data_IF_438700070842
#
_entry.id   IF_438700070842
#
_cell.length_a   1.000
_cell.length_b   1.000
_cell.length_c   1.000
_cell.angle_alpha   90.00
_cell.angle_beta   90.00
_cell.angle_gamma   90.00
#
_symmetry.space_group_name_H-M   'P 1'
#
loop_
_entity.id
_entity.type
_entity.pdbx_description
1 polymer ?
#
# COMPACT_ATOMS: atom_id res chain seq x y z
N UNK A 1 15.37 -12.50 1.43
CA UNK A 1 14.65 -13.59 2.17
C UNK A 1 13.80 -14.65 1.17
N UNK A 2 13.73 -15.16 0.81
CA UNK A 2 13.15 -16.57 0.09
C UNK A 2 11.77 -16.24 0.02
N UNK A 3 10.86 -16.18 -0.75
CA UNK A 3 9.78 -15.90 -0.88
C UNK A 3 8.72 -17.51 -0.44
N UNK A 4 7.76 -17.13 0.49
CA UNK A 4 6.86 -18.44 0.63
C UNK A 4 5.63 -18.94 -0.28
N UNK A 5 5.29 -18.09 -1.20
CA UNK A 5 4.74 -18.29 -2.38
C UNK A 5 4.98 -18.75 -3.62
N UNK A 6 4.57 -19.87 -5.00
CA UNK A 6 5.29 -20.69 -5.65
C UNK A 6 5.35 -19.26 -6.75
N UNK A 7 7.09 -19.98 -7.14
CA UNK A 7 7.31 -18.99 -8.17
C UNK A 7 6.61 -18.49 -9.31
N UNK A 8 5.34 -19.59 -10.00
CA UNK A 8 4.70 -19.55 -10.90
C UNK A 8 3.12 -18.66 -10.35
N UNK A 9 3.23 -18.43 -9.24
CA UNK A 9 1.80 -18.00 -8.73
C UNK A 9 0.98 -16.75 -9.39
N UNK A 10 1.85 -15.71 -10.17
CA UNK A 10 1.31 -15.22 -11.23
C UNK A 10 1.32 -15.34 -12.82
N UNK A 11 1.84 -16.31 -13.00
CA UNK A 11 2.50 -16.74 -14.35
C UNK A 11 1.35 -16.02 -15.36
N UNK A 12 2.01 -15.57 -16.47
CA UNK A 12 0.95 -15.23 -17.89
C UNK A 12 -0.12 -13.91 -17.19
N UNK A 13 0.58 -13.24 -15.68
CA UNK A 13 -0.36 -11.90 -15.55
C UNK A 13 0.86 -11.34 -16.06
N UNK A 14 -0.19 -9.63 -16.55
CA UNK A 14 0.59 -8.15 -16.93
C UNK A 14 0.19 -7.33 -15.61
N UNK A 15 1.23 -6.91 -14.82
CA UNK A 15 1.23 -5.61 -13.87
C UNK A 15 1.46 -4.57 -14.44
N UNK A 16 1.01 -3.23 -14.33
CA UNK A 16 1.35 -2.15 -14.01
C UNK A 16 0.91 -1.12 -13.19
N UNK A 17 2.27 -1.28 -13.00
CA UNK A 17 2.94 -0.57 -11.56
C UNK A 17 2.96 1.11 -11.32
N UNK A 18 1.85 1.54 -11.15
CA UNK A 18 2.66 3.43 -11.16
C UNK A 18 3.55 3.54 -9.92
N UNK A 19 4.74 4.60 -10.34
CA UNK A 19 6.09 4.47 -8.95
C UNK A 19 6.70 3.36 -9.21
N UNK A 20 6.36 2.64 -9.96
CA UNK A 20 7.39 1.22 -9.82
C UNK A 20 8.97 1.35 -10.35
N UNK A 21 9.53 2.53 -10.32
CA UNK A 21 10.63 2.94 -10.48
C UNK A 21 11.61 2.40 -9.39
N UNK A 22 11.05 2.75 -7.98
CA UNK A 22 11.82 2.68 -6.49
C UNK A 22 10.90 2.94 -5.56
N UNK A 23 11.40 2.24 -4.52
CA UNK A 23 10.85 1.86 -3.21
C UNK A 23 10.08 0.42 -3.23
N UNK A 24 9.08 0.80 -2.66
CA UNK A 24 8.05 0.22 -2.64
C UNK A 24 7.37 -0.75 -3.79
N UNK A 25 7.39 0.23 -4.75
CA UNK A 25 6.76 0.08 -5.83
C UNK A 25 7.49 -0.92 -7.16
N UNK A 26 8.74 -0.59 -6.58
CA UNK A 26 9.65 -1.44 -7.71
C UNK A 26 10.06 -2.73 -6.75
N UNK A 27 10.51 -3.12 -5.36
CA UNK A 27 10.17 -4.51 -4.75
C UNK A 27 8.48 -5.20 -5.40
N UNK A 28 7.41 -4.10 -5.22
CA UNK A 28 6.55 -4.99 -5.98
C UNK A 28 6.96 -5.66 -7.01
N UNK A 29 7.36 -4.99 -8.22
CA UNK A 29 7.66 -4.99 -9.46
C UNK A 29 8.31 -6.29 -9.40
N UNK A 30 9.82 -6.00 -8.63
CA UNK A 30 10.06 -7.61 -8.98
C UNK A 30 9.77 -8.83 -7.82
N UNK A 31 9.60 -8.77 -7.19
CA UNK A 31 8.68 -9.61 -6.73
C UNK A 31 7.59 -10.17 -7.91
N UNK A 32 6.58 -9.78 -8.38
CA UNK A 32 5.52 -9.96 -9.62
C UNK A 32 6.19 -10.85 -10.27
N UNK A 33 7.17 -9.91 -10.90
CA UNK A 33 8.08 -10.56 -11.88
C UNK A 33 8.60 -11.84 -11.41
N UNK A 34 9.57 -12.49 -10.47
CA UNK A 34 9.79 -13.76 -9.57
C UNK A 34 9.22 -14.75 -10.01
N UNK A 35 7.59 -14.22 -9.53
CA UNK A 35 6.52 -14.74 -9.09
C UNK A 35 6.09 -15.09 -11.00
N UNK A 36 6.41 -14.52 -12.14
CA UNK A 36 5.90 -15.27 -13.12
C UNK A 36 4.91 -14.06 -14.30
N UNK A 37 5.21 -12.91 -13.64
CA UNK A 37 4.28 -12.00 -14.32
C UNK A 37 5.48 -11.50 -14.95
N UNK A 38 4.59 -10.46 -16.11
CA UNK A 38 5.20 -9.31 -16.88
C UNK A 38 4.85 -8.35 -16.40
N UNK A 39 5.66 -7.23 -16.45
CA UNK A 39 5.64 -5.55 -15.41
C UNK A 39 5.60 -4.60 -16.32
N UNK A 40 4.62 -3.68 -16.48
CA UNK A 40 5.14 -2.40 -17.05
C UNK A 40 5.27 -1.18 -15.95
N UNK A 41 6.11 -0.69 -15.78
CA UNK A 41 6.34 0.58 -14.46
C UNK A 41 6.01 1.93 -15.30
N UNK A 42 5.56 2.35 -14.30
CA UNK A 42 5.30 3.95 -14.72
C UNK A 42 5.65 4.89 -13.77
N UNK A 43 6.52 5.92 -14.32
CA UNK A 43 7.13 7.17 -13.68
C UNK A 43 6.72 8.36 -14.48
N UNK A 44 7.23 9.56 -13.19
CA UNK A 44 7.38 10.66 -14.08
C UNK A 44 8.61 11.05 -14.77
N UNK A 45 10.10 10.27 -14.52
CA UNK A 45 11.31 10.24 -14.62
C UNK A 45 11.45 9.41 -15.53
N UNK A 46 12.03 9.74 -16.57
CA UNK A 46 12.34 8.11 -17.39
C UNK A 46 13.56 7.70 -17.42
N UNK A 47 14.38 8.37 -16.99
CA UNK A 47 15.96 7.44 -16.47
C UNK A 47 15.76 6.33 -16.01
N UNK A 48 14.94 7.04 -14.54
CA UNK A 48 14.67 6.51 -13.31
C UNK A 48 13.66 4.98 -13.73
N UNK A 49 12.63 5.11 -14.90
CA UNK A 49 11.80 3.80 -14.94
C UNK A 49 12.45 2.95 -15.94
N UNK A 50 13.35 3.79 -17.09
CA UNK A 50 13.98 2.86 -17.69
C UNK A 50 15.27 1.94 -17.02
N UNK A 51 16.23 2.70 -16.09
CA UNK A 51 16.71 1.62 -15.58
C UNK A 51 15.99 0.67 -14.38
N UNK A 52 15.00 0.94 -14.22
CA UNK A 52 14.39 0.23 -13.39
C UNK A 52 13.44 -1.17 -13.68
N UNK A 53 13.15 -0.59 -15.37
CA UNK A 53 12.81 -1.63 -16.09
C UNK A 53 14.31 -2.74 -16.77
N UNK A 54 15.50 -1.96 -16.40
CA UNK A 54 16.54 -2.72 -16.82
C UNK A 54 17.09 -3.44 -16.06
N UNK A 55 17.03 -3.10 -14.82
CA UNK A 55 17.41 -3.99 -13.52
C UNK A 55 16.07 -4.95 -13.63
N UNK A 56 14.80 -5.41 -13.93
CA UNK A 56 14.33 -6.36 -13.58
C UNK A 56 14.58 -7.11 -14.84
N UNK A 57 14.78 -7.03 -16.06
CA UNK A 57 14.84 -7.35 -17.18
C UNK A 57 16.72 -8.17 -16.88
N UNK A 58 17.68 -7.55 -16.06
CA UNK A 58 18.70 -8.18 -15.97
C UNK A 58 18.33 -9.61 -14.91
N UNK A 59 17.18 -9.28 -14.21
CA UNK A 59 17.30 -10.82 -13.30
C UNK A 59 15.91 -11.50 -14.44
N UNK A 60 15.97 -11.78 -15.92
CA UNK A 60 15.24 -12.32 -16.69
C UNK A 60 13.42 -12.38 -16.56
N UNK A 61 13.30 -10.99 -15.43
CA UNK A 61 11.83 -10.90 -16.27
C UNK A 61 11.48 -9.87 -17.01
N UNK A 62 10.28 -10.04 -17.80
CA UNK A 62 9.64 -9.65 -18.85
C UNK A 62 9.32 -8.09 -18.10
N UNK A 63 10.12 -7.37 -18.43
CA UNK A 63 9.30 -5.62 -17.74
C UNK A 63 9.85 -4.58 -18.68
N UNK A 64 8.89 -4.04 -19.22
CA UNK A 64 8.91 -2.35 -19.81
C UNK A 64 8.80 -1.38 -19.00
N UNK A 65 9.24 0.06 -19.15
CA UNK A 65 9.26 1.45 -18.26
C UNK A 65 8.53 2.20 -19.14
N UNK A 66 7.59 3.31 -18.53
CA UNK A 66 6.52 4.05 -19.57
C UNK A 66 6.73 5.70 -18.75
N UNK A 67 7.21 6.56 -19.12
CA UNK A 67 7.34 7.89 -18.49
C UNK A 67 5.92 8.30 -18.59
N UNK A 68 5.19 9.17 -17.66
CA UNK A 68 4.23 9.49 -17.56
C UNK A 68 3.52 10.05 -16.32
N UNK A 69 3.16 11.11 -15.92
CA UNK A 69 2.41 11.40 -14.89
C UNK A 69 1.22 11.02 -14.14
N UNK A 70 0.78 10.41 -12.92
CA UNK A 70 -0.81 9.73 -13.17
C UNK A 70 -1.65 11.55 -13.03
N UNK A 71 -1.44 12.41 -12.84
CA UNK A 71 -1.91 13.71 -12.75
C UNK A 71 -2.59 13.93 -13.80
N UNK A 72 -1.76 13.74 -15.26
CA UNK A 72 -2.30 13.71 -16.62
C UNK A 72 -3.06 12.36 -16.88
N UNK A 73 -4.44 12.81 -17.21
CA UNK A 73 -5.42 11.50 -17.76
C UNK A 73 -4.47 11.37 -19.27
N UNK A 74 -4.14 12.57 -20.22
CA UNK A 74 -3.51 11.62 -21.56
C UNK A 74 -2.48 11.02 -21.17
N UNK A 75 -1.26 11.23 -20.01
CA UNK A 75 -0.71 10.14 -20.05
C UNK A 75 -0.60 8.98 -19.29
N UNK A 76 -1.74 8.70 -18.42
CA UNK A 76 -1.93 7.63 -17.73
C UNK A 76 -3.07 7.01 -19.14
N UNK A 77 -3.66 7.61 -20.34
CA UNK A 77 -4.45 6.74 -21.21
C UNK A 77 -3.00 6.42 -21.97
N UNK A 78 -2.23 7.53 -22.59
CA UNK A 78 -0.73 6.73 -23.30
C UNK A 78 0.07 5.34 -22.83
N UNK A 79 0.36 5.81 -21.75
CA UNK A 79 0.96 4.68 -20.76
C UNK A 79 -0.08 3.35 -20.76
N UNK A 80 -1.23 3.09 -20.68
CA UNK A 80 -1.97 2.22 -20.40
C UNK A 80 -2.12 1.47 -22.24
N UNK A 81 -2.27 2.48 -22.77
CA UNK A 81 -2.64 1.76 -24.18
C UNK A 81 -1.04 0.75 -24.72
N UNK A 82 0.48 1.91 -24.42
CA UNK A 82 1.45 1.25 -24.77
C UNK A 82 1.62 0.35 -24.03
N UNK A 83 1.51 -0.25 -22.73
CA UNK A 83 1.46 -1.16 -21.81
C UNK A 83 0.53 -2.47 -22.37
N UNK A 84 -0.32 -2.07 -23.15
CA UNK A 84 -1.45 -3.29 -23.61
C UNK A 84 -0.55 -3.44 -24.92
N UNK A 85 -0.24 -2.82 -26.03
CA UNK A 85 0.38 -3.01 -27.01
C UNK A 85 1.64 -3.52 -26.93
N UNK A 86 2.65 -3.80 -25.89
CA UNK A 86 3.88 -4.24 -25.67
C UNK A 86 3.24 -6.06 -24.99
N UNK A 87 2.49 -6.05 -24.41
CA UNK A 87 2.33 -7.15 -23.31
C UNK A 87 0.98 -7.69 -24.02
N UNK A 88 0.38 -7.17 -24.49
CA UNK A 88 -1.16 -7.70 -25.21
C UNK A 88 -2.60 -7.81 -24.30
N UNK A 89 -1.91 -7.57 -23.01
CA UNK A 89 -3.13 -7.54 -22.05
C UNK A 89 -2.89 -6.51 -20.51
N UNK A 90 -3.48 -6.27 -19.81
CA UNK A 90 -3.37 -5.93 -18.26
C UNK A 90 -4.04 -6.60 -17.43
N UNK A 91 -3.83 -7.54 -16.59
CA UNK A 91 -4.08 -8.07 -15.56
C UNK A 91 -4.19 -7.49 -14.05
N UNK A 92 -3.41 -6.41 -13.49
CA UNK A 92 -3.36 -5.84 -12.57
C UNK A 92 -2.92 -4.62 -12.27
N UNK A 93 -3.31 -3.62 -12.03
CA UNK A 93 -3.02 -2.12 -11.99
C UNK A 93 -2.80 -2.11 -10.34
N UNK A 94 -1.32 -1.58 -9.70
CA UNK A 94 -0.59 -1.08 -9.02
C UNK A 94 -0.45 0.35 -8.52
N UNK A 95 -1.44 1.30 -7.82
CA UNK A 95 -1.17 2.62 -7.80
C UNK A 95 -0.66 2.58 -6.63
N UNK A 96 0.86 2.98 -6.73
CA UNK A 96 1.88 2.89 -5.76
C UNK A 96 2.65 4.75 -6.19
N UNK A 97 2.38 5.19 -7.25
CA UNK A 97 2.65 6.87 -7.10
C UNK A 97 1.99 7.46 -5.97
N UNK A 98 2.98 8.72 -5.38
CA UNK A 98 3.04 8.94 -4.35
C UNK A 98 3.91 10.49 -4.03
N UNK A 99 2.97 11.14 -3.42
CA UNK A 99 3.95 12.56 -3.22
C UNK A 99 4.07 12.68 -1.58
N UNK A 100 5.02 13.59 -0.74
CA UNK A 100 5.09 13.35 0.70
C UNK A 100 5.58 14.46 0.76
N UNK A 101 5.33 15.51 1.56
CA UNK A 101 6.57 16.18 2.26
C UNK A 101 6.08 16.63 4.12
N UNK A 102 6.70 16.39 4.97
CA UNK A 102 6.41 17.39 6.45
C UNK A 102 6.67 18.66 6.41
N UNK A 103 5.24 19.18 6.84
CA UNK A 103 5.12 20.63 7.09
C UNK A 103 3.99 20.99 8.10
N UNK A 104 4.63 22.22 8.66
CA UNK A 104 3.54 22.47 9.78
C UNK A 104 1.83 22.89 9.02
N UNK A 105 0.91 22.45 9.90
CA UNK A 105 -0.28 23.15 9.16
C UNK A 105 -0.61 24.46 8.61
N UNK A 106 -0.03 25.43 9.51
CA UNK A 106 0.37 26.90 9.28
C UNK A 106 1.20 27.26 8.50
N UNK A 107 2.01 26.25 7.61
CA UNK A 107 3.42 26.43 6.58
C UNK A 107 2.78 25.93 5.50
N UNK A 108 2.00 24.91 5.59
CA UNK A 108 1.44 24.30 4.19
C UNK A 108 0.49 25.54 3.43
N UNK A 109 1.00 25.25 2.33
CA UNK A 109 -0.27 26.07 0.84
C UNK A 109 -1.06 25.47 0.74
N UNK A 110 -2.18 25.99 -0.05
CA UNK A 110 -2.89 25.71 -0.32
C UNK A 110 -2.74 24.69 -1.32
N UNK A 111 -1.69 25.18 -2.06
CA UNK A 111 -1.42 24.55 -3.32
C UNK A 111 -0.40 23.24 -3.34
N UNK A 112 0.65 23.79 -2.11
CA UNK A 112 0.71 22.33 -1.40
C UNK A 112 0.17 21.13 -1.18
N UNK A 113 -0.83 21.20 -0.83
CA UNK A 113 -1.98 20.69 -0.59
C UNK A 113 -2.76 19.93 -1.05
N UNK A 114 -3.08 20.79 -2.39
CA UNK A 114 -3.86 20.18 -3.49
C UNK A 114 -2.65 18.86 -4.27
N UNK A 115 -1.40 19.29 -4.62
CA UNK A 115 -0.37 18.88 -5.02
C UNK A 115 -0.30 17.39 -4.38
N UNK A 116 -0.45 17.20 -3.11
CA UNK A 116 -0.50 15.52 -2.70
C UNK A 116 -1.78 15.29 -3.37
N UNK A 117 -3.11 15.57 -2.87
CA UNK A 117 -4.26 15.03 -3.44
C UNK A 117 -4.00 14.83 -4.50
N UNK A 118 -3.09 15.82 -5.91
CA UNK A 118 -3.60 15.82 -7.08
C UNK A 118 -2.73 14.74 -7.48
N UNK A 119 -1.57 13.86 -6.62
CA UNK A 119 -0.92 13.13 -7.27
C UNK A 119 -1.27 11.57 -6.29
N UNK A 120 -1.63 11.45 -5.14
CA UNK A 120 -2.07 10.06 -4.68
C UNK A 120 -3.69 10.08 -4.99
N UNK A 121 -5.04 11.10 -4.44
CA UNK A 121 -5.88 10.51 -4.75
C UNK A 121 -6.57 10.80 -5.73
N UNK A 122 -6.04 12.30 -6.89
CA UNK A 122 -6.79 12.33 -8.35
C UNK A 122 -6.40 11.12 -8.70
N UNK A 123 -4.87 11.13 -8.95
CA UNK A 123 -3.97 10.44 -9.78
C UNK A 123 -4.38 8.68 -9.44
N UNK A 124 -4.30 8.07 -8.37
CA UNK A 124 -5.12 6.79 -8.32
C UNK A 124 -6.12 6.60 -8.89
N UNK A 125 -7.18 7.26 -8.77
CA UNK A 125 -8.63 7.36 -9.57
C UNK A 125 -8.32 7.46 -11.28
N UNK A 126 -7.99 8.49 -11.77
CA UNK A 126 -6.85 8.52 -13.14
C UNK A 126 -6.81 7.00 -13.50
N UNK A 127 -5.72 6.77 -12.54
CA UNK A 127 -4.91 5.18 -12.94
C UNK A 127 -6.17 4.28 -12.94
N UNK A 128 -7.13 4.50 -11.97
CA UNK A 128 -8.21 2.94 -12.13
C UNK A 128 -9.74 3.71 -13.20
N UNK A 129 -9.47 4.72 -13.43
CA UNK A 129 -11.00 5.09 -14.53
C UNK A 129 -10.29 4.72 -15.77
N UNK A 130 -9.01 4.68 -16.28
CA UNK A 130 -8.39 4.50 -17.86
C UNK A 130 -7.76 3.16 -17.45
N UNK A 131 -7.81 2.89 -16.52
CA UNK A 131 -7.51 1.16 -17.05
C UNK A 131 -8.61 0.24 -17.00
N UNK A 132 -9.78 0.58 -16.91
CA UNK A 132 -11.08 0.20 -17.01
C UNK A 132 -11.65 -1.14 -17.79
N UNK A 133 -11.25 -0.20 -19.34
CA UNK A 133 -11.44 -0.89 -21.00
C UNK A 133 -10.39 -2.33 -20.62
N UNK A 134 -9.40 -2.22 -20.27
CA UNK A 134 -8.40 -3.39 -19.79
C UNK A 134 -8.56 -4.47 -18.96
N UNK A 135 -9.50 -3.80 -17.75
CA UNK A 135 -9.25 -5.06 -16.67
C UNK A 135 -10.48 -5.40 -16.68
N UNK A 136 -11.73 -5.12 -17.13
CA UNK A 136 -12.74 -5.88 -17.19
C UNK A 136 -12.79 -6.97 -18.24
N UNK A 137 -13.24 -7.44 -18.05
CA UNK A 137 -12.72 -9.41 -18.73
C UNK A 137 -14.45 -9.87 -18.50
N UNK A 138 -15.21 -9.93 -19.63
CA UNK A 138 -16.33 -10.97 -19.20
C UNK A 138 -17.25 -9.89 -18.96
N UNK A 139 -18.56 -10.59 -18.94
CA UNK A 139 -20.11 -9.87 -17.89
C UNK A 139 -20.05 -10.73 -16.81
N UNK A 140 -21.53 -10.54 -16.42
CA UNK A 140 -22.10 -10.97 -15.00
C UNK A 140 -22.19 -12.50 -15.44
N UNK A 141 -21.58 -13.18 -14.56
CA UNK A 141 -21.52 -15.12 -14.68
C UNK A 141 -20.70 -15.56 -15.19
N UNK A 142 -19.67 -14.66 -16.05
CA UNK A 142 -18.23 -15.90 -15.84
C UNK A 142 -17.18 -15.73 -14.73
N UNK A 143 -16.68 -16.96 -14.84
CA UNK A 143 -15.72 -17.54 -13.78
C UNK A 143 -15.22 -16.47 -12.95
N UNK A 144 -15.21 -16.48 -11.37
CA UNK A 144 -14.45 -15.92 -10.61
C UNK A 144 -13.12 -15.61 -10.76
N UNK A 145 -12.58 -16.55 -11.86
CA UNK A 145 -10.74 -16.10 -12.14
C UNK A 145 -10.25 -15.53 -12.61
N UNK A 146 -11.18 -14.67 -13.42
CA UNK A 146 -11.10 -13.72 -14.62
C UNK A 146 -11.00 -12.54 -14.48
N UNK A 147 -11.39 -11.68 -13.41
CA UNK A 147 -11.40 -10.33 -13.18
C UNK A 147 -10.01 -9.65 -13.07
N UNK A 148 -9.91 -8.44 -13.58
CA UNK A 148 -8.77 -7.84 -13.32
C UNK A 148 -8.95 -7.29 -11.73
N UNK A 149 -7.54 -7.17 -11.35
CA UNK A 149 -6.80 -6.57 -9.87
C UNK A 149 -6.53 -5.56 -9.74
N UNK A 150 -7.01 -4.46 -9.03
CA UNK A 150 -6.34 -3.39 -8.35
C UNK A 150 -5.86 -3.40 -7.02
N UNK A 151 -4.69 -2.84 -6.70
CA UNK A 151 -3.97 -2.73 -5.50
C UNK A 151 -3.32 -1.20 -5.27
N UNK A 152 -4.02 -0.54 -4.32
CA UNK A 152 -3.86 0.84 -4.06
C UNK A 152 -3.03 0.66 -2.92
N UNK A 153 -1.64 1.58 -3.03
CA UNK A 153 -0.69 2.02 -1.81
C UNK A 153 -1.35 2.74 -1.06
N UNK A 154 -2.03 2.58 0.15
CA UNK A 154 -2.41 3.39 1.18
C UNK A 154 -1.05 3.63 2.25
N UNK A 155 -1.36 4.18 3.40
CA UNK A 155 -0.64 4.38 4.48
C UNK A 155 -1.47 4.21 6.05
N UNK A 156 -0.79 3.93 7.24
CA UNK A 156 -1.56 3.98 8.40
C UNK A 156 -2.11 5.33 9.06
N UNK A 157 -0.94 6.45 8.66
CA UNK A 157 -0.61 7.46 9.46
C UNK A 157 -1.88 8.14 9.43
N UNK A 158 -3.26 7.98 8.52
CA UNK A 158 -4.67 8.37 8.24
C UNK A 158 -5.87 8.12 9.48
N UNK A 159 -5.22 6.67 9.98
CA UNK A 159 -6.32 5.84 11.04
C UNK A 159 -6.08 6.18 12.08
N UNK A 160 -5.07 7.06 12.38
CA UNK A 160 -5.08 7.72 13.76
C UNK A 160 -4.77 9.52 13.32
N UNK A 161 -3.54 9.99 13.78
CA UNK A 161 -2.85 11.06 12.81
C UNK A 161 -1.52 10.79 12.87
N UNK A 162 -0.91 11.91 12.15
CA UNK A 162 0.31 12.02 11.74
C UNK A 162 1.16 13.49 12.12
N UNK A 163 1.93 13.97 12.99
CA UNK A 163 2.40 15.33 12.98
C UNK A 163 3.12 15.72 11.46
N UNK A 164 2.53 16.70 11.27
CA UNK A 164 3.55 17.43 9.80
C UNK A 164 3.06 16.68 8.69
N UNK A 165 1.97 15.86 8.36
CA UNK A 165 1.16 15.05 7.53
C UNK A 165 -0.13 14.84 7.19
N UNK A 166 -0.50 16.15 7.34
CA UNK A 166 -2.57 16.17 7.20
C UNK A 166 -2.41 16.18 5.26
N UNK A 167 -1.55 16.56 4.69
CA UNK A 167 -1.74 16.40 2.96
C UNK A 167 -1.56 14.87 3.18
N UNK A 168 -0.57 14.25 3.29
CA UNK A 168 -0.64 12.59 2.83
C UNK A 168 -1.90 11.91 3.26
N UNK A 169 -1.90 12.32 4.78
CA UNK A 169 -3.53 11.67 5.62
C UNK A 169 -4.58 11.44 4.44
N UNK A 170 -5.34 13.16 4.80
CA UNK A 170 -6.20 13.20 4.18
C UNK A 170 -6.25 12.42 2.04
N UNK A 171 -4.93 12.67 1.35
CA UNK A 171 -4.92 11.82 0.13
C UNK A 171 -5.15 9.99 0.59
N UNK A 172 -4.36 9.64 1.57
CA UNK A 172 -4.59 8.04 1.68
C UNK A 172 -5.97 7.71 2.30
N UNK A 173 -6.64 9.04 3.17
CA UNK A 173 -8.00 8.64 3.31
C UNK A 173 -9.05 8.31 2.10
N UNK A 174 -8.88 9.77 1.22
CA UNK A 174 -9.09 9.42 -0.29
C UNK A 174 -9.37 7.92 -1.28
N UNK A 175 -7.82 7.55 -1.04
CA UNK A 175 -7.72 6.49 -1.93
C UNK A 175 -8.02 5.15 -1.01
N UNK A 176 -8.17 4.92 0.15
CA UNK A 176 -9.26 4.36 0.99
C UNK A 176 -10.35 4.13 1.02
N UNK A 177 -11.08 5.19 0.37
CA UNK A 177 -12.84 5.44 0.42
C UNK A 177 -12.73 5.74 -1.50
N UNK A 178 -11.96 5.70 -2.04
CA UNK A 178 -12.03 5.31 -3.79
C UNK A 178 -12.09 3.71 -3.90
N UNK A 179 -10.91 2.97 -3.28
CA UNK A 179 -11.02 1.58 -2.99
C UNK A 179 -11.85 0.84 -3.09
N UNK A 180 -12.85 1.31 -1.61
CA UNK A 180 -13.62 0.59 -0.88
C UNK A 180 -14.69 0.77 -2.22
N UNK A 181 -15.44 2.10 -2.79
CA UNK A 181 -16.48 2.62 -3.23
C UNK A 181 -15.84 1.50 -4.80
N UNK A 182 -14.95 1.66 -6.00
CA UNK A 182 -14.43 0.78 -7.10
C UNK A 182 -14.67 -0.50 -6.78
N UNK A 183 -14.61 -1.07 -5.62
CA UNK A 183 -14.10 -1.99 -5.14
C UNK A 183 -15.92 -2.79 -5.18
N UNK A 184 -17.08 -2.14 -4.56
CA UNK A 184 -18.14 -2.50 -4.48
C UNK A 184 -19.11 -2.28 -6.00
N UNK A 185 -18.70 -1.15 -6.82
CA UNK A 185 -19.42 -1.13 -8.05
C UNK A 185 -18.88 -2.29 -9.17
N UNK A 186 -17.19 -2.41 -9.15
CA UNK A 186 -16.60 -2.85 -10.13
C UNK A 186 -16.29 -4.55 -10.05
N UNK A 187 -16.71 -4.60 -8.72
CA UNK A 187 -16.61 -6.05 -8.17
C UNK A 187 -18.06 -6.39 -8.43
N UNK A 188 -19.35 -6.17 -8.79
CA UNK A 188 -20.20 -6.47 -9.39
C UNK A 188 -20.61 -6.44 -10.54
N UNK A 189 -20.23 -5.29 -11.23
CA UNK A 189 -20.31 -4.89 -12.55
C UNK A 189 -19.28 -6.04 -13.27
N UNK A 190 -18.26 -6.01 -12.96
CA UNK A 190 -17.06 -6.30 -14.33
C UNK A 190 -16.52 -7.57 -13.36
N UNK A 191 -16.34 -8.15 -12.65
CA UNK A 191 -15.67 -8.98 -11.38
C UNK A 191 -13.89 -8.45 -11.19
N UNK A 192 -14.08 -7.01 -10.87
CA UNK A 192 -12.74 -6.70 -10.82
C UNK A 192 -12.84 -6.51 -8.96
N UNK A 193 -11.35 -6.65 -8.53
CA UNK A 193 -11.17 -6.92 -7.07
C UNK A 193 -10.45 -5.54 -7.25
N UNK A 194 -10.55 -4.77 -6.11
CA UNK A 194 -9.74 -3.83 -5.30
C UNK A 194 -9.93 -4.07 -3.97
N UNK A 195 -8.44 -3.95 -3.64
CA UNK A 195 -7.87 -3.88 -2.21
C UNK A 195 -6.96 -2.74 -1.97
N UNK A 196 -7.10 -2.48 -1.08
CA UNK A 196 -5.59 -2.00 -0.40
C UNK A 196 -4.45 -1.96 0.49
N UNK A 197 -3.11 -1.94 0.30
CA UNK A 197 -2.50 -2.00 0.98
C UNK A 197 -1.98 -0.98 1.94
N UNK A 198 -1.72 -0.96 3.34
CA UNK A 198 -1.64 0.48 3.94
C UNK A 198 -0.11 -0.28 5.23
N UNK A 199 0.97 0.19 4.31
CA UNK A 199 2.40 0.55 4.96
C UNK A 199 2.10 1.25 6.08
N UNK A 200 3.17 0.50 7.08
CA UNK A 200 3.39 1.80 8.41
C UNK A 200 5.08 2.27 7.38
N UNK A 201 5.53 2.46 8.72
CA UNK A 201 7.08 3.02 8.17
C UNK A 201 8.17 1.72 7.39
N UNK A 202 8.40 1.92 6.46
CA UNK A 202 8.90 1.03 5.65
C UNK A 202 10.63 1.45 5.26
N UNK A 203 11.36 0.63 5.87
CA UNK A 203 13.48 0.97 5.74
C UNK A 203 13.80 0.68 4.07
N UNK A 204 14.62 1.88 3.85
CA UNK A 204 15.00 1.47 2.82
C UNK A 204 13.78 2.57 1.27
N UNK A 205 12.77 3.27 1.74
CA UNK A 205 12.35 3.93 0.94
C UNK A 205 12.64 5.48 0.98
N UNK A 206 12.78 6.60 -0.64
CA UNK A 206 12.71 7.02 -0.48
C UNK A 206 12.05 8.18 0.08
N UNK A 207 10.95 7.87 0.45
CA UNK A 207 9.79 8.23 1.43
C UNK A 207 10.68 8.09 3.13
N UNK A 208 11.05 7.45 3.71
CA UNK A 208 11.65 7.27 4.95
C UNK A 208 12.73 8.08 4.82
N UNK A 209 13.97 8.07 3.77
CA UNK A 209 14.97 9.00 4.11
C UNK A 209 15.21 10.44 3.76
N UNK A 210 13.39 11.32 3.37
CA UNK A 210 13.36 12.44 3.20
C UNK A 210 12.60 12.75 4.63
N UNK A 211 11.86 11.54 5.07
CA UNK A 211 10.93 12.46 6.07
C UNK A 211 11.75 12.28 7.81
N UNK A 212 12.67 11.43 7.82
CA UNK A 212 12.75 10.60 8.88
C UNK A 212 14.84 10.62 9.07
N UNK A 213 15.07 11.92 9.62
CA UNK A 213 16.79 12.09 10.19
C UNK A 213 17.14 10.67 10.79
N UNK A 214 18.64 10.08 10.47
CA UNK A 214 19.18 8.70 11.19
C UNK A 214 19.69 8.51 11.84
N UNK A 215 19.53 9.58 12.99
CA UNK A 215 19.64 9.53 14.57
C UNK A 215 17.95 9.07 14.85
N UNK A 216 17.02 9.93 14.06
CA UNK A 216 15.31 9.26 14.64
C UNK A 216 15.11 7.92 14.26
N UNK A 217 15.65 7.96 13.06
CA UNK A 217 15.00 6.10 12.62
C UNK A 217 16.03 4.95 13.23
N UNK A 218 16.97 5.54 14.21
CA UNK A 218 17.11 4.59 15.34
C UNK A 218 16.45 4.50 16.35
N UNK A 219 15.84 5.37 16.71
CA UNK A 219 15.17 5.07 17.99
C UNK A 219 13.17 4.73 17.14
N UNK A 220 13.18 5.14 16.00
CA UNK A 220 11.89 4.68 15.42
C UNK A 220 11.34 3.12 15.85
N UNK A 221 12.58 2.53 16.18
CA UNK A 221 12.09 0.86 16.32
C UNK A 221 11.45 0.87 18.10
N UNK A 222 11.81 1.62 18.62
CA UNK A 222 11.56 1.80 20.34
C UNK A 222 10.06 1.49 20.19
N UNK A 223 9.09 2.31 19.44
CA UNK A 223 8.32 2.82 19.18
C UNK A 223 7.08 1.73 18.48
N UNK A 224 7.87 0.74 17.87
CA UNK A 224 6.98 -0.06 17.09
C UNK A 224 6.40 -1.12 17.83
N UNK A 225 5.36 -1.88 17.71
CA UNK A 225 5.40 -3.36 18.82
C UNK A 225 5.97 -4.30 18.43
N UNK A 226 6.40 -4.83 17.08
CA UNK A 226 7.44 -5.41 16.92
C UNK A 226 8.99 -4.98 16.84
N UNK A 227 9.24 -3.82 17.51
CA UNK A 227 10.33 -3.37 17.80
C UNK A 227 11.42 -3.41 16.50
N UNK A 228 10.68 -3.25 14.98
CA UNK A 228 11.24 -3.38 13.89
C UNK A 228 10.36 -2.43 12.69
N UNK A 229 11.27 -1.71 12.20
CA UNK A 229 10.88 -1.25 10.77
C UNK A 229 10.48 -2.35 9.71
N UNK A 230 9.12 -2.28 8.81
CA UNK A 230 9.03 -2.88 7.86
C UNK A 230 10.07 -2.89 6.80
N UNK A 231 10.19 -4.21 5.87
CA UNK A 231 10.92 -4.09 4.79
C UNK A 231 9.41 -3.80 3.85
N UNK A 232 10.40 -3.53 1.90
CA UNK A 232 9.75 -3.62 1.24
C UNK A 232 8.65 -4.74 0.65
N UNK A 233 9.60 -5.97 1.14
CA UNK A 233 9.77 -7.60 0.84
C UNK A 233 7.87 -7.31 1.64
N UNK A 234 8.21 -7.40 2.55
CA UNK A 234 6.97 -7.54 3.38
C UNK A 234 4.82 -6.62 3.12
N UNK A 235 5.92 -5.55 2.47
CA UNK A 235 4.56 -5.09 1.12
C UNK A 235 4.58 -6.19 -0.15
N UNK A 236 5.17 -6.39 -0.54
CA UNK A 236 5.42 -6.94 -1.75
C UNK A 236 4.70 -8.49 -1.76
N UNK A 237 4.82 -8.85 -0.49
CA UNK A 237 4.45 -10.81 -0.24
C UNK A 237 2.88 -10.41 0.15
N UNK A 238 2.22 -8.95 0.97
CA UNK A 238 1.44 -8.93 1.21
C UNK A 238 0.57 -8.36 -0.19
N UNK A 239 0.86 -7.84 -1.69
CA UNK A 239 0.32 -7.45 -2.85
C UNK A 239 0.48 -8.84 -3.82
N UNK A 240 1.01 -9.63 -3.77
CA UNK A 240 1.49 -11.43 -3.82
C UNK A 240 0.06 -11.82 -3.52
N UNK A 241 -0.04 -11.92 -2.40
CA UNK A 241 -1.34 -12.41 -1.94
C UNK A 241 -2.43 -11.74 -2.55
N UNK A 242 -2.88 -10.91 -2.12
CA UNK A 242 -3.90 -10.32 -2.70
C UNK A 242 -3.73 -10.17 -4.75
N UNK A 243 -3.10 -10.40 -5.43
CA UNK A 243 -3.30 -10.43 -6.33
C UNK A 243 -3.04 -12.02 -7.20
N UNK A 244 -3.14 -12.50 -6.51
CA UNK A 244 -3.40 -14.03 -6.52
C UNK A 244 -4.63 -14.63 -6.09
N UNK A 245 -4.45 -15.99 -6.43
CA UNK A 245 -5.58 -17.12 -6.79
C UNK A 245 -6.27 -17.37 -4.87
N UNK A 246 -5.00 -16.66 -3.97
CA UNK A 246 -5.34 -17.11 -2.61
C UNK A 246 -6.24 -16.04 -2.11
N UNK A 247 -6.36 -14.55 -2.66
CA UNK A 247 -7.13 -13.70 -2.16
C UNK A 247 -7.72 -13.41 -3.36
N UNK A 248 -8.45 -14.61 -3.60
CA UNK A 248 -9.80 -14.36 -5.05
C UNK A 248 -10.91 -14.21 -4.30
N UNK A 249 -10.88 -14.08 -2.43
CA UNK A 249 -12.30 -13.91 -2.29
C UNK A 249 -12.42 -12.67 -1.57
N UNK A 250 -10.83 -11.75 -1.24
CA UNK A 250 -10.53 -10.54 -1.13
C UNK A 250 -10.91 -9.19 -1.80
N UNK A 251 -12.10 -8.58 -1.36
CA UNK A 251 -12.14 -7.72 -2.12
C UNK A 251 -12.82 -6.46 -1.07
N UNK A 252 -12.87 -4.71 -1.80
CA UNK A 252 -12.55 -3.83 -0.76
C UNK A 252 -12.29 -3.35 0.45
N UNK A 253 -11.37 -4.16 1.23
CA UNK A 253 -10.17 -4.44 2.22
C UNK A 253 -9.06 -3.22 2.06
N UNK A 254 -8.64 -2.80 2.99
CA UNK A 254 -7.22 -2.54 3.21
C UNK A 254 -6.34 -3.22 4.32
N UNK A 255 -5.43 -3.94 3.86
CA UNK A 255 -4.44 -5.11 4.66
C UNK A 255 -3.36 -3.88 4.80
N UNK A 256 -3.63 -4.16 6.31
CA UNK A 256 -2.59 -3.02 7.23
C UNK A 256 -1.29 -3.97 7.37
N UNK A 257 -0.15 -3.38 7.34
CA UNK A 257 1.39 -4.07 7.46
C UNK A 257 2.36 -2.96 8.12
N UNK A 258 2.14 -2.14 9.08
CA UNK A 258 3.07 -1.68 9.64
C UNK A 258 3.39 -2.09 11.19
N UNK A 259 3.49 -3.59 11.48
CA UNK A 259 3.88 -3.79 12.33
C UNK A 259 3.73 -3.86 13.86
N UNK A 260 1.86 -3.61 13.62
CA UNK A 260 0.89 -3.09 14.56
C UNK A 260 0.83 -1.71 15.56
N UNK A 261 1.80 -1.14 14.60
CA UNK A 261 2.17 0.98 14.93
C UNK A 261 0.55 1.82 15.19
N UNK A 262 -0.22 1.33 14.21
CA UNK A 262 -1.28 2.24 14.42
C UNK A 262 -2.41 1.66 15.29
N UNK A 263 -2.01 0.51 16.20
CA UNK A 263 -2.65 0.26 17.36
C UNK A 263 -2.08 1.00 18.16
N UNK A 264 -0.75 1.14 18.33
CA UNK A 264 -0.08 2.16 19.62
C UNK A 264 -0.47 3.24 19.83
N UNK A 265 -0.34 3.57 21.39
CA UNK A 265 -0.60 4.44 21.66
C UNK A 265 0.40 5.21 22.52
N UNK A 266 0.49 6.44 22.93
CA UNK A 266 1.50 7.01 23.60
C UNK A 266 1.28 6.34 25.30
N UNK A 267 2.04 5.60 25.86
CA UNK A 267 1.66 4.61 27.06
C UNK A 267 1.47 5.72 28.23
N UNK A 268 0.73 5.60 29.18
CA UNK A 268 0.85 6.77 30.22
C UNK A 268 1.58 6.28 31.80
N UNK A 269 1.80 4.92 31.73
CA UNK A 269 3.01 4.01 32.40
C UNK A 269 3.93 3.03 31.51
N UNK A 270 4.57 2.72 31.79
CA UNK A 270 5.64 2.12 31.07
C UNK A 270 4.89 0.17 31.05
N UNK A 271 5.73 -0.43 30.18
CA UNK A 271 4.47 -1.61 30.05
C UNK A 271 5.02 -2.99 31.26
N UNK A 272 6.14 -2.28 31.95
CA UNK A 272 6.20 -3.30 33.16
C UNK A 272 5.65 -2.53 34.38
N UNK A 273 5.72 -1.48 34.73
CA UNK A 273 4.95 -0.68 35.55
C UNK A 273 3.02 -1.10 35.58
N UNK A 274 2.58 -1.05 34.17
CA UNK A 274 1.19 -1.59 33.88
C UNK A 274 1.22 -3.04 34.40
N UNK A 275 2.14 -3.86 34.32
CA UNK A 275 2.36 -5.33 34.14
C UNK A 275 2.01 -5.68 35.93
N UNK A 276 3.13 -4.68 36.66
CA UNK A 276 2.88 -4.78 37.99
C UNK A 276 1.72 -4.52 38.66
N UNK A 277 1.16 -3.17 38.31
CA UNK A 277 -0.09 -2.42 38.61
C UNK A 277 -1.13 -3.57 38.49
N UNK A 278 -1.03 -4.49 37.82
CA UNK A 278 -2.58 -5.71 37.13
C UNK A 278 -2.16 -6.46 37.56
N UNK A 279 -0.91 -7.11 38.27
CA UNK A 279 -0.67 -8.27 39.29
C UNK A 279 -1.32 -7.76 40.60
N UNK A 280 -1.06 -6.58 41.15
CA UNK A 280 -0.87 -6.15 42.56
C UNK A 280 -3.17 -5.69 42.33
N UNK A 281 -3.31 -5.33 41.60
CA UNK A 281 -4.63 -5.90 41.15
C UNK A 281 -5.35 -6.51 41.35
N UNK A 282 -5.11 -7.79 40.90
CA UNK A 282 -5.60 -9.07 40.65
C UNK A 282 -5.18 -9.96 41.84
N UNK A 283 -4.17 -9.77 42.75
CA UNK A 283 -3.93 -10.45 44.27
C UNK A 283 -4.73 -9.82 45.05
N UNK A 284 -4.74 -7.81 44.72
CA UNK A 284 -6.07 -7.68 45.47
C UNK A 284 -7.70 -8.67 45.88
N UNK A 285 -8.18 -9.01 44.65
CA UNK A 285 -9.49 -9.10 43.62
C UNK A 285 -9.41 -10.90 44.51
N UNK A 286 -8.19 -11.45 44.53
CA UNK A 286 -8.34 -12.50 44.51
C UNK A 286 -8.25 -13.07 46.11
N UNK A 287 -7.81 -12.05 47.06
CA UNK A 287 -7.72 -12.06 48.57
C UNK A 287 -8.80 -11.33 49.11
N UNK A 288 -10.14 -10.41 48.25
CA UNK A 288 -11.11 -10.09 48.67
C UNK A 288 -12.19 -11.02 49.12
N UNK A 289 -12.69 -11.64 50.44
CA UNK A 289 -13.35 -12.29 50.48
C UNK A 289 -14.58 -12.19 50.06
N UNK A 290 -15.24 -13.59 49.41
CA UNK A 290 -16.18 -13.59 48.75
C UNK A 290 -17.67 -13.23 49.42
N UNK A 291 -18.56 -11.89 48.97
CA UNK A 291 -19.41 -11.42 50.08
C UNK A 291 -19.44 -10.53 50.72
N UNK A 292 -18.13 -9.45 49.97
CA UNK A 292 -18.15 -8.30 50.50
C UNK A 292 -18.61 -7.02 49.42
N UNK A 293 -20.01 -6.64 49.58
CA UNK A 293 -20.11 -5.78 48.72
C UNK A 293 -18.80 -4.70 47.96
N UNK A 294 -19.06 -4.43 46.90
CA UNK A 294 -17.64 -3.21 46.67
C UNK A 294 -18.46 -2.12 46.99
N UNK A 295 -18.24 -1.30 47.60
CA UNK A 295 -18.75 -0.44 47.82
C UNK A 295 -17.94 0.92 46.79
N UNK A 296 -18.88 1.65 46.60
CA UNK A 296 -18.45 2.94 45.81
C UNK A 296 -17.45 3.21 45.26
N UNK A 297 -17.25 3.56 44.24
CA UNK A 297 -16.97 4.55 43.25
C UNK A 297 -17.43 5.26 42.75
#
# INVERSE_FOLDING_TARGET
>A
MESPFKENILKGKVALITGGGSGIGFEISTQFGKHGASVAIMGRRKQVVDSAAANLQSLGISAAGFEGDVRKQEDAKRVLESAFKHFGKIDILVNGAAGNFLVSPEDLSPNGFRTVLDIDAVGTFTMCHEALPYLKKGGLGQSLSGGGIILNISATLHYTAAWYQINVAAAKAAVDAIGRNLALEWGTDYNIRVNGIAPGPISGTPGMSKLVPEEINSKAKDFMPLYKLGEKWDIAMAALYLASDAGKYVNGTTVVVDGGLWLSRPRHLPKDEVKQVSRAVEKKSRNARAGVPSSKL
#
